data_IF_783281865200
#
_entry.id   IF_783281865200
#
_cell.length_a   1.000
_cell.length_b   1.000
_cell.length_c   1.000
_cell.angle_alpha   90.00
_cell.angle_beta   90.00
_cell.angle_gamma   90.00
#
_symmetry.space_group_name_H-M   'P 1'
#
loop_
_entity.id
_entity.type
_entity.pdbx_description
1 polymer ?
#
# COMPACT_ATOMS: atom_id res chain seq x y z
N UNK A 1 10.82 9.78 -2.97
CA UNK A 1 9.86 10.19 -3.80
C UNK A 1 9.53 9.26 -4.84
N UNK A 2 8.50 9.59 -5.33
CA UNK A 2 7.97 8.90 -6.56
C UNK A 2 7.26 9.81 -7.51
N UNK A 3 7.42 9.69 -8.55
CA UNK A 3 7.38 10.57 -9.50
C UNK A 3 6.53 9.53 -11.21
N UNK A 4 5.26 9.54 -11.44
CA UNK A 4 4.69 9.23 -12.51
C UNK A 4 4.83 10.19 -13.54
N UNK A 5 5.26 10.17 -14.75
CA UNK A 5 5.11 10.96 -16.19
C UNK A 5 4.32 10.18 -16.76
N UNK A 6 3.28 10.90 -17.35
CA UNK A 6 2.44 10.66 -18.62
C UNK A 6 2.23 8.64 -18.68
N UNK A 7 1.79 8.57 -17.53
CA UNK A 7 1.20 6.71 -17.43
C UNK A 7 0.11 6.55 -18.38
N UNK A 8 0.68 5.87 -19.23
CA UNK A 8 -0.53 5.13 -19.86
C UNK A 8 -1.00 3.59 -19.87
N UNK A 9 -1.85 3.16 -19.51
CA UNK A 9 -1.66 1.13 -19.63
C UNK A 9 -3.03 0.69 -20.10
N UNK A 10 -3.05 0.24 -21.04
CA UNK A 10 -4.29 -0.57 -21.39
C UNK A 10 -3.97 -1.84 -20.67
N UNK A 11 -5.04 -2.95 -20.90
CA UNK A 11 -5.12 -4.10 -21.39
C UNK A 11 -6.17 -4.31 -22.49
N UNK A 12 -7.19 -5.04 -22.26
CA UNK A 12 -8.71 -5.08 -23.72
C UNK A 12 -9.01 -3.72 -23.38
N UNK A 13 -9.06 -2.67 -22.74
CA UNK A 13 -9.70 -1.14 -22.46
C UNK A 13 -8.13 -0.40 -21.86
N UNK A 14 -8.10 0.54 -22.32
CA UNK A 14 -7.31 2.03 -21.79
C UNK A 14 -7.90 1.88 -20.23
N UNK A 15 -7.03 2.05 -19.23
CA UNK A 15 -7.47 1.62 -17.87
C UNK A 15 -6.72 3.08 -17.01
N UNK A 16 -5.46 3.34 -17.36
CA UNK A 16 -4.59 4.64 -17.54
C UNK A 16 -4.15 5.34 -18.71
N UNK A 17 -5.13 6.72 -18.68
CA UNK A 17 -4.69 7.39 -19.93
C UNK A 17 -3.68 9.13 -19.58
N UNK A 18 -2.89 8.98 -19.11
CA UNK A 18 -1.57 9.80 -18.96
C UNK A 18 -1.61 10.46 -17.30
N UNK A 19 -1.43 9.56 -16.61
CA UNK A 19 -1.63 9.88 -15.17
C UNK A 19 -0.20 10.53 -14.75
N UNK A 20 0.13 11.82 -14.21
CA UNK A 20 1.13 12.55 -14.13
C UNK A 20 0.68 12.62 -12.28
N UNK A 21 1.84 12.08 -11.47
CA UNK A 21 1.54 12.43 -10.08
C UNK A 21 3.04 12.71 -9.39
N UNK A 22 2.86 13.31 -8.17
CA UNK A 22 4.49 13.17 -7.77
C UNK A 22 3.97 12.69 -5.71
N UNK A 23 4.72 12.11 -5.41
CA UNK A 23 4.57 11.89 -3.79
C UNK A 23 5.90 12.36 -3.61
N UNK A 24 6.30 13.34 -2.53
CA UNK A 24 7.40 13.82 -2.03
C UNK A 24 8.40 12.43 -0.97
N UNK A 25 9.40 12.97 -0.48
CA UNK A 25 10.18 12.52 0.40
C UNK A 25 9.66 12.17 1.49
N UNK A 26 9.23 11.02 2.52
CA UNK A 26 8.72 10.97 3.63
C UNK A 26 7.11 11.47 3.81
N UNK A 27 6.54 12.05 2.27
CA UNK A 27 4.87 12.64 2.49
C UNK A 27 4.05 10.37 2.54
N UNK A 28 3.25 11.19 3.08
CA UNK A 28 1.98 10.12 3.26
C UNK A 28 1.11 10.74 2.19
N UNK A 29 1.17 9.57 1.24
CA UNK A 29 0.07 10.39 0.29
C UNK A 29 -1.13 9.11 -0.16
N UNK A 30 -2.00 9.99 -0.15
CA UNK A 30 -3.57 8.67 -0.80
C UNK A 30 -3.83 9.26 -1.97
N UNK A 31 -3.88 7.86 -2.79
CA UNK A 31 -4.82 7.73 -3.97
C UNK A 31 -6.14 6.95 -3.99
N UNK A 32 -7.43 7.81 -3.96
CA UNK A 32 -8.22 7.45 -4.33
C UNK A 32 -9.30 7.42 -5.66
N UNK A 33 -10.08 6.77 -5.27
CA UNK A 33 -10.72 6.24 -6.53
C UNK A 33 -12.34 5.45 -6.91
N UNK A 34 -13.13 5.44 -7.59
CA UNK A 34 -13.78 4.18 -7.75
C UNK A 34 -12.97 3.17 -7.55
N UNK A 35 -13.99 1.49 -7.67
CA UNK A 35 -13.12 0.18 -8.02
C UNK A 35 -13.06 0.02 -9.51
N UNK A 36 -11.56 -0.22 -9.92
CA UNK A 36 -11.49 -0.90 -11.26
C UNK A 36 -10.87 0.83 -12.14
N UNK A 37 -10.81 1.45 -11.50
CA UNK A 37 -10.47 2.79 -12.14
C UNK A 37 -8.67 2.71 -12.21
N UNK A 38 -7.86 1.90 -11.94
CA UNK A 38 -6.79 1.29 -12.43
C UNK A 38 -5.66 1.68 -11.57
N UNK A 39 -6.28 2.24 -9.41
CA UNK A 39 -5.18 2.66 -8.61
C UNK A 39 -4.50 1.60 -8.35
N UNK A 40 -4.57 0.04 -8.34
CA UNK A 40 -3.58 -1.43 -8.33
C UNK A 40 -2.86 -1.15 -9.38
N UNK A 41 -2.92 -1.19 -10.33
CA UNK A 41 -2.18 -0.90 -11.71
C UNK A 41 -1.19 -0.06 -11.51
N UNK A 42 -1.72 1.54 -11.03
CA UNK A 42 -0.37 2.31 -11.19
C UNK A 42 0.28 2.28 -10.11
N UNK A 43 -0.01 1.64 -8.60
CA UNK A 43 1.06 1.07 -7.77
C UNK A 43 2.33 -0.52 -8.30
N UNK A 44 1.58 -1.27 -9.13
CA UNK A 44 2.27 -2.23 -9.41
C UNK A 44 3.28 -1.47 -10.44
N UNK A 45 3.21 -0.30 -11.33
CA UNK A 45 4.12 0.18 -12.59
C UNK A 45 5.36 0.46 -11.47
N UNK A 46 5.24 0.78 -10.39
CA UNK A 46 6.22 1.20 -9.45
C UNK A 46 7.34 0.83 -9.26
N UNK A 47 6.98 -0.71 -9.18
CA UNK A 47 7.97 -1.79 -8.76
C UNK A 47 7.71 -2.69 -10.12
N UNK A 48 7.48 -2.28 -11.09
CA UNK A 48 8.18 -3.05 -12.37
C UNK A 48 7.02 -4.62 -12.49
N UNK A 49 5.78 -4.79 -11.66
CA UNK A 49 4.90 -5.72 -12.30
C UNK A 49 4.04 -5.72 -13.10
N UNK A 50 3.61 -3.97 -13.53
CA UNK A 50 3.05 -3.80 -14.60
C UNK A 50 3.73 -3.22 -15.28
N UNK A 51 4.08 -3.16 -16.92
CA UNK A 51 4.60 -2.26 -17.50
C UNK A 51 3.85 -1.36 -18.11
N UNK A 52 4.53 -0.30 -18.12
CA UNK A 52 3.17 0.95 -18.75
C UNK A 52 3.32 0.68 -20.39
N UNK A 53 2.24 0.98 -21.03
CA UNK A 53 2.59 1.47 -22.75
C UNK A 53 3.36 2.55 -23.00
N UNK A 54 3.42 3.46 -21.91
CA UNK A 54 3.78 5.06 -22.40
C UNK A 54 4.03 5.15 -21.25
N UNK A 55 5.16 5.83 -21.15
CA UNK A 55 5.29 7.10 -19.33
C UNK A 55 6.53 6.56 -18.92
N UNK A 56 7.00 6.63 -17.55
CA UNK A 56 7.82 6.67 -17.25
C UNK A 56 7.88 6.56 -15.23
N UNK A 57 8.14 5.40 -14.58
CA UNK A 57 8.04 6.18 -13.03
C UNK A 57 9.57 6.28 -12.67
N UNK A 58 9.67 7.16 -11.69
CA UNK A 58 10.77 6.97 -10.85
C UNK A 58 10.90 6.93 -9.40
N UNK A 59 11.85 6.47 -9.23
CA UNK A 59 11.76 6.14 -7.27
C UNK A 59 13.21 6.87 -6.95
N UNK A 60 13.23 7.98 -6.28
CA UNK A 60 14.48 8.53 -6.00
C UNK A 60 15.11 9.01 -7.04
N UNK A 61 14.95 9.79 -8.31
CA UNK A 61 15.59 9.76 -9.27
C UNK A 61 15.86 8.38 -10.24
N UNK A 62 15.73 6.78 -9.52
CA UNK A 62 15.77 6.11 -10.61
C UNK A 62 14.66 6.03 -11.47
N UNK A 63 14.72 5.59 -12.74
CA UNK A 63 13.70 5.23 -13.45
C UNK A 63 13.32 3.76 -13.56
N UNK A 64 12.04 3.42 -13.61
CA UNK A 64 11.95 2.23 -13.51
C UNK A 64 12.01 0.85 -14.91
N UNK A 65 11.63 1.74 -15.95
CA UNK A 65 11.60 1.35 -16.98
C UNK A 65 12.73 1.56 -18.02
N UNK A 66 13.48 3.26 -17.84
CA UNK A 66 14.74 3.35 -18.39
C UNK A 66 16.02 2.79 -18.30
N UNK A 67 15.90 2.56 -16.64
CA UNK A 67 17.07 2.27 -16.14
C UNK A 67 17.82 0.51 -16.11
N UNK A 68 16.76 -0.23 -16.89
CA UNK A 68 16.68 -1.68 -17.39
C UNK A 68 16.64 -2.84 -16.54
N UNK A 69 17.10 -3.71 -16.00
CA UNK A 69 16.98 -4.71 -15.42
C UNK A 69 17.53 -4.29 -13.98
N UNK A 70 18.60 -4.06 -14.07
CA UNK A 70 19.00 -3.20 -12.58
C UNK A 70 18.74 -2.60 -11.55
N UNK A 71 17.87 -1.57 -12.52
CA UNK A 71 16.84 -0.69 -11.52
C UNK A 71 15.61 -1.08 -11.24
N UNK A 72 15.49 -1.87 -11.93
CA UNK A 72 14.02 -2.40 -10.64
C UNK A 72 14.26 -2.99 -9.68
N UNK A 73 15.80 -3.95 -10.01
CA UNK A 73 15.96 -4.69 -8.67
C UNK A 73 16.28 -4.06 -7.67
N UNK A 74 16.91 -2.86 -8.29
CA UNK A 74 17.93 -1.77 -7.04
C UNK A 74 16.31 -0.86 -6.14
N UNK A 75 15.24 -0.85 -6.88
CA UNK A 75 13.74 0.27 -6.69
C UNK A 75 13.43 -1.16 -5.60
N UNK A 76 12.92 -2.79 -6.07
CA UNK A 76 12.67 -3.47 -5.37
C UNK A 76 13.15 -3.55 -3.87
N UNK A 77 14.40 -3.62 -3.97
CA UNK A 77 15.35 -3.57 -2.45
C UNK A 77 14.66 -2.57 -1.53
N UNK A 78 14.01 -0.96 -2.28
CA UNK A 78 13.30 0.38 -1.42
C UNK A 78 12.01 0.40 -1.38
N UNK A 79 11.76 -0.48 -1.93
CA UNK A 79 9.94 -0.61 -1.95
C UNK A 79 9.49 -1.73 -1.04
N UNK A 80 8.71 -1.66 -0.25
CA UNK A 80 7.84 -2.25 0.56
C UNK A 80 6.90 -2.43 0.17
N UNK A 81 5.78 -3.35 -0.79
CA UNK A 81 4.17 -3.71 -1.10
C UNK A 81 3.86 -4.57 -0.19
N UNK A 82 2.60 -3.58 0.50
CA UNK A 82 1.28 -4.42 0.68
C UNK A 82 0.36 -4.67 0.17
N UNK A 83 -0.20 -5.90 0.50
CA UNK A 83 -0.84 -6.41 -0.47
C UNK A 83 -2.22 -6.31 -0.05
N UNK A 84 -3.23 -6.22 -0.76
CA UNK A 84 -4.66 -5.84 -0.49
C UNK A 84 -5.04 -7.61 0.26
N UNK A 85 -4.88 -8.61 -0.30
CA UNK A 85 -5.42 -10.07 0.24
C UNK A 85 -4.01 -10.28 0.96
N UNK A 86 -3.13 -10.10 1.63
CA UNK A 86 -1.74 -10.25 2.52
C UNK A 86 -0.96 -10.93 1.93
N UNK A 87 -0.88 -11.83 0.30
CA UNK A 87 -0.54 -12.33 -0.26
C UNK A 87 0.51 -13.49 0.81
N UNK A 88 0.20 -13.72 1.55
CA UNK A 88 0.96 -14.89 2.51
C UNK A 88 1.04 -16.17 1.81
N UNK A 89 2.28 -17.27 1.78
CA UNK A 89 1.99 -18.55 1.22
C UNK A 89 1.91 -19.48 2.51
N UNK A 90 0.50 -19.64 2.22
CA UNK A 90 -0.16 -20.91 3.21
C UNK A 90 0.70 -22.19 3.31
N UNK A 91 1.72 -22.22 2.66
CA UNK A 91 2.64 -23.67 2.68
C UNK A 91 3.71 -22.79 3.91
N UNK A 92 4.00 -22.38 4.57
CA UNK A 92 4.97 -21.26 5.24
C UNK A 92 4.29 -20.88 6.24
N UNK A 93 5.25 -20.93 7.40
CA UNK A 93 4.99 -20.18 8.82
C UNK A 93 5.13 -18.81 8.91
N UNK A 94 4.56 -18.34 9.75
CA UNK A 94 4.95 -16.96 9.91
C UNK A 94 6.30 -16.37 9.66
N UNK A 95 7.43 -17.17 10.56
CA UNK A 95 8.55 -16.83 10.47
C UNK A 95 9.10 -16.93 8.95
N UNK A 96 9.22 -18.12 8.20
CA UNK A 96 9.42 -17.67 6.81
C UNK A 96 8.73 -16.99 6.07
N UNK A 97 7.51 -16.51 6.21
CA UNK A 97 6.32 -15.57 5.38
C UNK A 97 7.11 -14.17 5.45
N UNK A 98 7.57 -14.06 6.86
CA UNK A 98 7.97 -12.72 6.72
C UNK A 98 9.45 -12.48 6.36
N UNK A 99 10.16 -13.36 6.66
CA UNK A 99 11.69 -13.56 6.14
C UNK A 99 11.53 -13.23 4.77
N UNK A 100 11.01 -13.78 3.74
CA UNK A 100 11.01 -13.62 2.36
C UNK A 100 10.70 -12.21 2.03
N UNK A 101 10.54 -11.04 2.97
CA UNK A 101 10.62 -9.83 2.99
C UNK A 101 12.21 -9.23 2.55
N UNK A 102 12.86 -10.54 3.00
CA UNK A 102 14.70 -9.63 3.02
C UNK A 102 14.97 -9.78 1.94
N UNK A 103 15.57 -8.76 1.10
CA UNK A 103 16.60 -9.20 -0.71
C UNK A 103 16.94 -11.10 -0.17
N UNK A 104 16.65 -11.61 -1.26
CA UNK A 104 17.44 -12.42 -1.71
C UNK A 104 19.17 -12.56 -1.11
N UNK A 105 19.96 -11.70 -1.56
CA UNK A 105 20.78 -11.43 -1.20
C UNK A 105 21.41 -11.25 -0.05
N UNK A 106 20.55 -10.58 1.07
CA UNK A 106 20.87 -10.15 2.17
C UNK A 106 20.51 -11.90 3.10
N UNK A 107 19.47 -12.25 2.77
CA UNK A 107 18.66 -13.07 3.36
C UNK A 107 19.75 -14.55 3.23
N UNK A 108 20.57 -14.82 1.49
CA UNK A 108 21.67 -15.87 1.81
C UNK A 108 22.89 -15.30 2.52
N UNK A 109 23.01 -14.67 2.93
CA UNK A 109 24.18 -14.26 3.96
C UNK A 109 23.70 -14.09 4.98
N UNK A 110 22.51 -13.62 5.84
CA UNK A 110 22.35 -13.17 7.01
C UNK A 110 22.73 -14.65 7.74
N UNK A 111 22.84 -14.99 9.16
CA UNK A 111 23.18 -15.69 9.70
C UNK A 111 21.63 -16.02 10.64
N UNK A 112 21.36 -17.20 11.13
CA UNK A 112 20.11 -17.48 11.07
C UNK A 112 19.55 -16.75 12.40
N UNK A 113 20.28 -16.68 13.26
CA UNK A 113 19.68 -15.74 14.41
C UNK A 113 19.91 -13.97 14.08
N UNK A 114 20.28 -13.74 13.45
CA UNK A 114 20.43 -12.11 13.23
C UNK A 114 18.80 -12.21 11.67
N UNK A 115 18.36 -13.24 11.17
CA UNK A 115 17.09 -13.27 10.49
C UNK A 115 16.24 -13.55 11.11
N UNK A 116 16.40 -14.38 12.33
CA UNK A 116 15.27 -14.77 13.69
C UNK A 116 15.05 -13.23 14.11
N UNK A 117 16.29 -12.23 14.41
CA UNK A 117 16.23 -11.21 15.10
C UNK A 117 15.20 -9.85 14.31
N UNK A 118 15.39 -9.95 13.44
CA UNK A 118 14.97 -8.91 12.24
C UNK A 118 13.61 -9.30 12.01
N UNK A 119 12.64 -10.85 12.26
CA UNK A 119 11.42 -11.26 12.00
C UNK A 119 10.88 -10.88 12.80
N UNK A 120 11.41 -10.76 14.02
CA UNK A 120 11.16 -11.16 15.53
C UNK A 120 10.82 -9.10 15.87
N UNK A 121 11.60 -8.22 15.40
CA UNK A 121 11.70 -7.02 15.35
C UNK A 121 10.25 -6.23 14.67
N UNK A 122 10.01 -6.83 13.14
CA UNK A 122 9.28 -6.91 12.00
C UNK A 122 7.90 -6.97 12.95
N UNK A 123 7.89 -8.11 13.49
CA UNK A 123 6.61 -8.67 14.34
C UNK A 123 5.84 -7.79 15.63
N UNK A 124 6.86 -7.36 16.34
CA UNK A 124 6.61 -6.76 17.17
C UNK A 124 6.00 -4.83 16.80
N UNK A 125 6.92 -4.61 15.36
CA UNK A 125 6.68 -2.96 14.91
C UNK A 125 5.08 -3.80 14.51
N UNK A 126 4.59 -4.23 14.18
CA UNK A 126 3.46 -4.75 13.86
C UNK A 126 2.14 -5.00 14.70
N UNK A 127 2.79 -5.49 15.78
CA UNK A 127 1.57 -5.45 17.73
C UNK A 127 1.41 -7.00 17.49
N UNK A 128 2.54 -7.75 17.14
CA UNK A 128 2.05 -9.04 17.30
C UNK A 128 2.91 -9.66 17.98
N UNK A 129 2.60 -10.38 19.24
CA UNK A 129 3.66 -11.26 20.54
C UNK A 129 4.17 -12.35 19.03
N UNK A 130 5.25 -12.17 18.64
CA UNK A 130 6.34 -13.15 18.15
C UNK A 130 6.25 -14.82 18.84
N UNK A 131 5.99 -14.62 20.11
CA UNK A 131 6.09 -16.36 21.00
C UNK A 131 5.58 -16.92 20.23
N UNK A 132 3.81 -16.45 20.19
CA UNK A 132 2.84 -17.17 20.06
C UNK A 132 2.44 -17.33 18.44
N UNK A 133 3.18 -17.01 17.37
CA UNK A 133 2.78 -16.78 16.21
C UNK A 133 4.17 -16.61 14.87
N UNK A 134 4.89 -17.09 15.68
CA UNK A 134 6.42 -17.69 14.70
C UNK A 134 6.28 -19.08 13.93
N UNK A 135 5.36 -20.11 14.48
CA UNK A 135 5.44 -21.24 14.17
C UNK A 135 3.95 -21.73 13.41
N UNK A 136 3.14 -20.36 13.01
CA UNK A 136 1.81 -20.68 12.60
C UNK A 136 1.84 -20.53 11.46
N UNK A 137 0.80 -21.19 10.94
CA UNK A 137 0.25 -20.98 9.25
C UNK A 137 -0.82 -20.29 9.30
N UNK A 138 -0.63 -19.58 7.99
CA UNK A 138 -1.65 -18.67 7.60
C UNK A 138 -3.18 -18.77 8.02
N UNK A 139 -3.52 -20.12 7.84
CA UNK A 139 -4.97 -20.77 8.38
C UNK A 139 -5.05 -20.92 9.54
N UNK A 140 -4.16 -20.44 10.71
CA UNK A 140 -4.22 -20.34 12.06
C UNK A 140 -4.42 -19.20 12.61
N UNK A 141 -4.59 -18.59 11.48
CA UNK A 141 -4.54 -16.84 11.92
C UNK A 141 -5.94 -16.02 11.71
N UNK A 142 -6.35 -15.13 13.01
CA UNK A 142 -7.51 -14.28 12.55
C UNK A 142 -7.12 -13.27 10.95
N UNK A 143 -7.97 -12.78 10.47
CA UNK A 143 -7.67 -11.41 9.50
C UNK A 143 -7.25 -10.15 9.70
N UNK A 144 -7.08 -10.10 10.76
CA UNK A 144 -6.11 -8.88 10.94
C UNK A 144 -4.66 -9.38 11.38
N UNK A 145 -4.41 -10.27 11.98
CA UNK A 145 -2.90 -11.18 12.35
C UNK A 145 -2.56 -11.23 10.46
N UNK A 146 -3.22 -11.98 9.52
CA UNK A 146 -3.02 -12.20 8.35
C UNK A 146 -2.34 -10.68 7.79
N UNK A 147 -3.35 -9.27 7.88
CA UNK A 147 -2.68 -7.85 7.07
C UNK A 147 -1.50 -7.31 7.88
N UNK A 148 -1.29 -7.98 9.28
CA UNK A 148 -0.48 -7.24 9.75
C UNK A 148 1.05 -8.31 9.74
N UNK A 149 1.02 -9.58 9.61
CA UNK A 149 2.17 -10.29 9.24
C UNK A 149 2.68 -9.79 7.59
N UNK A 150 1.59 -9.36 6.65
CA UNK A 150 2.17 -9.19 5.18
C UNK A 150 2.80 -8.13 5.48
N UNK A 151 2.28 -6.65 6.64
CA UNK A 151 2.92 -5.66 6.65
C UNK A 151 4.26 -5.99 7.26
N UNK A 152 4.07 -6.52 8.60
CA UNK A 152 5.79 -7.30 8.45
C UNK A 152 6.81 -7.45 7.35
N UNK A 153 6.33 -8.61 6.65
CA UNK A 153 7.00 -8.85 5.55
C UNK A 153 7.22 -7.77 4.54
N UNK A 154 6.69 -6.72 4.44
CA UNK A 154 6.50 -5.49 3.59
C UNK A 154 7.85 -4.27 4.34
N UNK A 155 8.19 -4.28 5.49
CA UNK A 155 8.96 -3.72 6.27
C UNK A 155 10.49 -4.36 6.92
N UNK A 156 10.66 -5.44 6.95
CA UNK A 156 11.63 -6.55 7.61
C UNK A 156 12.97 -6.04 6.57
N UNK A 157 12.56 -5.63 5.54
CA UNK A 157 14.02 -5.56 4.59
C UNK A 157 14.70 -3.35 4.87
N UNK A 158 13.37 -2.77 6.17
CA UNK A 158 13.62 -1.50 6.11
C UNK A 158 13.56 -0.71 4.55
N UNK A 159 12.78 -0.62 4.13
CA UNK A 159 12.34 0.11 2.83
C UNK A 159 12.64 1.43 3.12
N UNK A 160 12.93 2.44 2.11
CA UNK A 160 12.53 3.83 1.94
C UNK A 160 10.93 4.01 1.55
N UNK A 161 10.48 3.53 0.56
CA UNK A 161 9.06 3.61 -0.07
C UNK A 161 8.30 2.57 0.44
N UNK A 162 6.84 3.05 1.41
CA UNK A 162 6.04 1.90 1.38
C UNK A 162 4.30 1.86 0.37
N UNK A 163 4.75 1.23 -0.31
CA UNK A 163 2.87 1.04 -1.28
C UNK A 163 2.23 -0.14 -0.46
N UNK A 164 0.71 0.44 -0.40
CA UNK A 164 -0.30 0.28 0.23
C UNK A 164 -1.35 0.00 -0.61
N UNK A 165 -1.72 -1.45 -0.95
CA UNK A 165 -2.74 -1.62 -1.98
C UNK A 165 -3.94 -2.30 -1.12
N UNK A 166 -5.04 -1.40 -0.53
CA UNK A 166 -6.11 -1.45 0.36
C UNK A 166 -5.80 -2.36 1.05
N UNK A 167 -5.18 -2.00 1.93
CA UNK A 167 -4.61 -2.97 3.43
C UNK A 167 -6.06 -3.31 4.20
N UNK A 168 -6.98 -1.93 4.30
CA UNK A 168 -7.89 -2.66 5.34
C UNK A 168 -8.78 -3.43 4.57
N UNK A 169 -9.43 -3.60 3.42
CA UNK A 169 -9.99 -4.49 2.57
C UNK A 169 -10.64 -5.76 3.33
N UNK A 170 -11.46 -6.03 3.66
CA UNK A 170 -12.07 -7.14 4.46
C UNK A 170 -11.97 -7.42 5.89
N UNK A 171 -11.90 -5.92 6.56
CA UNK A 171 -11.52 -5.77 7.96
C UNK A 171 -13.28 -5.59 8.25
N UNK A 172 -13.21 -5.70 9.51
CA UNK A 172 -14.47 -5.06 10.32
C UNK A 172 -13.90 -3.57 11.17
N UNK A 173 -14.80 -2.51 11.19
CA UNK A 173 -14.51 -0.97 11.36
C UNK A 173 -13.04 -1.30 12.38
N UNK A 174 -13.31 -2.56 13.48
CA UNK A 174 -12.51 -2.24 14.98
C UNK A 174 -10.92 -2.47 14.03
N UNK A 175 -10.54 -3.61 13.37
CA UNK A 175 -9.57 -4.02 12.44
C UNK A 175 -8.89 -2.59 12.13
N UNK A 176 -10.42 -2.01 11.00
CA UNK A 176 -9.68 -1.37 10.17
C UNK A 176 -9.40 0.07 10.68
N UNK A 177 -9.43 0.15 11.81
CA UNK A 177 -9.04 1.13 12.37
C UNK A 177 -7.70 1.10 13.12
N UNK A 178 -7.66 0.07 13.23
CA UNK A 178 -6.24 -0.40 14.10
C UNK A 178 -5.24 -0.58 12.92
N UNK A 179 -5.50 -0.91 12.11
CA UNK A 179 -4.64 -1.07 10.92
C UNK A 179 -4.17 0.14 10.39
N UNK A 180 -4.82 1.51 10.09
CA UNK A 180 -5.10 3.12 9.76
C UNK A 180 -4.03 3.35 10.40
N UNK A 181 -4.39 2.93 12.04
CA UNK A 181 -3.17 4.07 13.07
C UNK A 181 -1.94 3.13 13.03
N UNK A 182 -1.87 1.86 12.51
CA UNK A 182 -0.63 1.00 12.69
C UNK A 182 0.26 2.09 11.23
N UNK A 183 -0.55 1.85 9.83
CA UNK A 183 0.14 2.84 8.66
C UNK A 183 0.66 3.77 9.25
N UNK A 184 0.27 4.75 9.74
CA UNK A 184 0.23 5.90 10.23
C UNK A 184 0.94 6.16 11.11
N UNK A 185 1.82 5.52 11.82
CA UNK A 185 2.60 5.25 13.08
C UNK A 185 4.00 4.37 12.56
N UNK A 186 3.79 3.56 11.61
CA UNK A 186 4.53 2.82 10.45
C UNK A 186 5.54 4.20 9.64
N UNK A 187 4.82 4.74 9.16
CA UNK A 187 4.91 5.69 8.18
C UNK A 187 5.79 6.87 8.97
N UNK A 188 5.82 6.99 10.20
CA UNK A 188 6.35 8.16 10.68
C UNK A 188 7.48 7.29 11.49
N UNK A 189 7.38 6.55 12.27
CA UNK A 189 8.56 5.74 12.39
C UNK A 189 9.54 5.03 12.05
N UNK A 190 9.29 4.84 10.62
CA UNK A 190 10.30 4.60 9.64
C UNK A 190 10.54 5.53 9.08
N UNK A 191 10.34 7.00 8.81
CA UNK A 191 10.45 7.87 8.22
C UNK A 191 10.41 7.70 6.76
N UNK A 192 9.24 6.63 6.18
CA UNK A 192 9.37 6.27 4.77
C UNK A 192 8.09 7.25 4.01
N UNK A 193 8.46 7.02 2.39
CA UNK A 193 7.44 7.96 1.52
C UNK A 193 6.31 6.53 1.51
N UNK A 194 4.85 7.14 1.55
CA UNK A 194 4.09 6.29 1.94
C UNK A 194 3.17 6.41 0.59
N UNK A 195 2.82 5.85 -0.58
CA UNK A 195 1.76 5.76 -0.99
C UNK A 195 0.42 4.33 -0.98
N UNK A 196 -0.58 5.45 -0.10
CA UNK A 196 -1.61 4.51 0.04
C UNK A 196 -2.95 4.54 -0.68
N UNK A 197 -3.67 2.96 -1.46
CA UNK A 197 -4.55 2.71 -2.35
C UNK A 197 -5.64 2.64 -1.49
N UNK A 198 -6.78 3.45 -1.44
CA UNK A 198 -7.95 2.99 -0.89
C UNK A 198 -9.22 3.46 -1.09
N UNK A 199 -10.50 2.73 -0.53
CA UNK A 199 -11.53 3.48 -0.97
C UNK A 199 -12.14 4.03 0.29
N UNK A 200 -11.09 3.83 1.23
CA UNK A 200 -12.11 4.67 2.86
C UNK A 200 -11.37 6.06 2.59
N UNK A 201 -11.93 6.86 2.40
CA UNK A 201 -12.12 8.18 2.19
C UNK A 201 -11.78 8.97 3.72
N UNK A 202 -12.61 8.63 4.68
CA UNK A 202 -12.31 9.40 5.68
C UNK A 202 -10.70 8.73 6.64
N UNK A 203 -10.65 7.43 6.78
CA UNK A 203 -9.94 7.06 7.19
C UNK A 203 -8.45 7.85 6.65
N UNK A 204 -8.40 7.68 5.03
CA UNK A 204 -7.46 8.35 4.28
C UNK A 204 -6.97 9.76 4.29
N UNK A 205 -8.19 10.55 4.65
CA UNK A 205 -7.86 12.52 4.81
C UNK A 205 -7.69 12.77 6.18
N UNK A 206 -7.49 11.44 7.28
CA UNK A 206 -7.01 11.66 8.87
C UNK A 206 -5.79 11.39 9.06
N UNK A 207 -5.41 10.40 7.94
CA UNK A 207 -3.64 9.96 8.20
C UNK A 207 -2.79 10.21 7.42
N UNK A 208 -2.84 11.15 5.76
CA UNK A 208 -2.72 11.21 4.92
C UNK A 208 -2.41 13.09 4.45
N UNK A 209 -0.92 13.49 4.34
CA UNK A 209 -0.20 14.85 4.00
C UNK A 209 -1.16 15.51 2.85
N UNK A 210 -1.37 14.56 1.79
CA UNK A 210 -1.67 15.01 0.16
C UNK A 210 -2.53 13.54 -0.23
N UNK A 211 -3.65 14.09 -0.77
CA UNK A 211 -4.03 13.46 -1.82
C UNK A 211 -4.90 13.67 -3.13
N UNK A 212 -5.01 12.56 -3.86
CA UNK A 212 -5.14 12.41 -5.13
C UNK A 212 -6.54 11.42 -5.53
N UNK A 213 -7.37 12.18 -6.33
CA UNK A 213 -8.77 11.08 -7.32
C UNK A 213 -7.77 10.55 -8.11
N UNK A 214 -8.21 9.50 -8.66
CA UNK A 214 -8.12 8.53 -9.63
C UNK A 214 -9.18 8.47 -10.48
N UNK A 215 -9.56 9.41 -11.48
CA UNK A 215 -10.98 8.92 -12.11
C UNK A 215 -11.11 8.69 -13.49
N UNK A 216 -11.87 8.12 -15.02
CA UNK A 216 -11.41 7.41 -15.59
C UNK A 216 -9.51 7.73 -16.67
N UNK A 217 -9.04 7.24 -15.38
CA UNK A 217 -7.44 6.62 -16.54
C UNK A 217 -6.77 7.90 -15.85
N UNK A 218 -7.06 9.24 -15.11
CA UNK A 218 -6.67 10.37 -14.90
C UNK A 218 -6.43 10.87 -13.60
N UNK A 219 -5.60 11.89 -13.43
CA UNK A 219 -5.70 12.29 -11.88
C UNK A 219 -6.61 13.57 -11.80
N UNK A 220 -8.07 13.44 -11.10
CA UNK A 220 -8.58 14.45 -11.31
C UNK A 220 -8.49 15.64 -10.48
N UNK A 221 -8.17 15.46 -9.23
CA UNK A 221 -7.94 16.03 -8.29
C UNK A 221 -6.50 15.77 -7.61
N UNK A 222 -5.53 16.46 -6.88
CA UNK A 222 -4.34 16.44 -6.01
C UNK A 222 -3.99 17.43 -5.24
N UNK A 223 -4.30 17.35 -3.87
CA UNK A 223 -4.38 18.73 -3.24
C UNK A 223 -4.33 17.98 -1.64
N UNK A 224 -4.19 18.87 -1.00
CA UNK A 224 -4.72 18.52 0.86
C UNK A 224 -5.97 18.07 1.62
N UNK A 225 -5.77 17.56 2.45
CA UNK A 225 -7.29 16.79 3.03
C UNK A 225 -8.60 18.09 2.70
N UNK A 226 -8.01 19.09 3.77
CA UNK A 226 -8.89 20.05 3.44
C UNK A 226 -9.62 20.63 2.07
N UNK A 227 -8.43 20.61 1.03
CA UNK A 227 -8.95 21.05 -0.28
C UNK A 227 -9.62 19.89 -1.14
N UNK A 228 -9.33 18.82 -0.94
CA UNK A 228 -10.32 17.94 -1.05
C UNK A 228 -12.24 17.98 -0.79
N UNK A 229 -11.77 18.16 0.62
CA UNK A 229 -12.87 18.18 0.99
C UNK A 229 -13.85 19.51 0.45
N UNK A 230 -13.27 20.43 0.14
CA UNK A 230 -13.52 21.53 0.04
C UNK A 230 -14.07 21.87 -1.58
N UNK A 231 -13.90 20.48 -2.48
CA UNK A 231 -13.38 20.46 -3.63
C UNK A 231 -15.13 20.95 -4.52
N UNK A 232 -14.91 22.01 -5.26
CA UNK A 232 -16.34 21.96 -6.11
C UNK A 232 -16.85 21.28 -7.27
N UNK A 233 -15.76 20.01 -7.30
CA UNK A 233 -15.46 19.14 -8.56
C UNK A 233 -16.58 18.37 -8.16
N UNK A 234 -18.06 18.55 -9.37
CA UNK A 234 -19.22 17.45 -9.20
C UNK A 234 -18.94 15.95 -9.35
N UNK A 235 -17.43 15.23 -9.69
CA UNK A 235 -17.23 14.11 -9.90
C UNK A 235 -16.64 13.45 -8.52
N UNK A 236 -15.82 14.58 -8.38
CA UNK A 236 -14.94 14.75 -6.47
C UNK A 236 -16.45 14.61 -5.42
N UNK A 237 -17.49 14.94 -5.35
CA UNK A 237 -18.41 15.31 -4.65
C UNK A 237 -18.87 14.35 -4.50
N UNK A 238 -19.66 13.63 -6.01
CA UNK A 238 -20.54 12.84 -6.26
C UNK A 238 -19.65 11.39 -5.52
N UNK A 239 -18.63 11.05 -5.36
CA UNK A 239 -17.35 10.21 -5.12
C UNK A 239 -17.39 10.25 -3.65
N UNK A 240 -17.41 11.41 -3.22
CA UNK A 240 -17.02 11.41 -1.53
C UNK A 240 -19.07 11.02 -0.90
N UNK A 241 -20.27 11.78 -1.59
CA UNK A 241 -21.23 11.62 -1.20
C UNK A 241 -21.69 10.16 -1.34
N UNK A 242 -21.19 9.53 -2.28
CA UNK A 242 -21.22 8.06 -2.54
C UNK A 242 -21.28 6.99 -1.20
N UNK A 243 -19.53 7.32 -1.01
CA UNK A 243 -18.65 6.28 -0.17
C UNK A 243 -19.41 6.62 1.48
N UNK A 244 -19.91 8.24 1.47
CA UNK A 244 -20.28 8.44 2.20
C UNK A 244 -22.03 7.13 2.69
N UNK A 245 -22.80 7.73 1.92
CA UNK A 245 -23.73 6.82 1.69
C UNK A 245 -23.66 5.34 1.98
N UNK A 246 -22.70 4.44 1.49
CA UNK A 246 -21.97 3.40 1.53
C UNK A 246 -21.46 2.90 2.97
N UNK A 247 -21.12 3.87 3.43
CA UNK A 247 -20.44 3.69 5.08
C UNK A 247 -21.84 3.52 5.99
N UNK A 248 -22.60 4.57 5.96
CA UNK A 248 -23.64 5.05 6.56
C UNK A 248 -24.57 3.26 6.64
N UNK A 249 -24.79 2.71 5.19
CA UNK A 249 -25.92 1.82 4.77
C UNK A 249 -24.85 0.30 6.04
N UNK A 250 -23.69 0.29 5.83
CA UNK A 250 -22.95 -0.80 6.65
C UNK A 250 -23.13 -1.26 7.70
N UNK A 251 -22.90 0.46 8.40
CA UNK A 251 -23.48 0.60 9.87
C UNK A 251 -24.73 0.24 10.31
N UNK A 252 -25.87 0.36 9.56
CA UNK A 252 -27.28 0.64 9.98
C UNK A 252 -27.13 -1.22 9.71
N UNK A 253 -26.68 -1.82 8.87
CA UNK A 253 -26.65 -3.69 8.50
C UNK A 253 -26.06 -4.11 9.65
N UNK A 254 -25.14 -3.83 10.02
CA UNK A 254 -24.12 -4.09 11.15
C UNK A 254 -24.95 -4.28 12.90
N UNK A 255 -25.93 -3.57 12.48
CA UNK A 255 -26.39 -3.03 13.80
C UNK A 255 -28.12 -4.00 14.06
N UNK A 256 -28.32 -4.67 12.69
CA UNK A 256 -29.26 -6.04 12.80
C UNK A 256 -28.59 -7.46 13.09
N UNK A 257 -27.73 -7.31 12.93
CA UNK A 257 -26.83 -8.73 13.58
C UNK A 257 -26.83 -8.33 14.91
#
# INVERSE_FOLDING_TARGET
MIEYRNIHKGFDLPVLTGVDMRVETGEMFALFGPSGTGKSVLLKTTIGLVIPDIGDVEVDGISVYRGGRGAVEVIRKKVGYVFQHSALFDSLNVFDNVGMGLPEDVLARLPRKEAAAKVWEALELVNLEPREILSKIPSELSGGMKKRVGIARAIIGRPEVLLWDEPTTGLDPINTAAVERLIQRLSRELEVTSLLVTHDIEGGLMICDRVAMLDSGTIRFCGTPDEFRACQDPVVQAFVDREAAEAALDLVLESYD
#
